data_IF_409211579792
#
_entry.id   IF_409211579792
#
_cell.length_a   1.000
_cell.length_b   1.000
_cell.length_c   1.000
_cell.angle_alpha   90.00
_cell.angle_beta   90.00
_cell.angle_gamma   90.00
#
_symmetry.space_group_name_H-M   'P 1'
#
loop_
_entity.id
_entity.type
_entity.pdbx_description
1 polymer ?
#
# COMPACT_ATOMS: atom_id res chain seq x y z
N UNK A 1 0.82 -10.12 4.19
CA UNK A 1 1.24 -8.86 3.08
C UNK A 1 1.84 -10.03 2.13
N UNK A 2 1.25 -9.63 0.92
CA UNK A 2 1.44 -9.91 -0.71
C UNK A 2 2.10 -8.92 -1.52
N UNK A 3 3.40 -9.12 -2.07
CA UNK A 3 4.17 -7.50 -3.00
C UNK A 3 4.08 -8.73 -4.32
N UNK A 4 3.35 -7.80 -5.03
CA UNK A 4 3.35 -8.62 -6.68
C UNK A 4 3.56 -7.29 -7.43
N UNK A 5 4.80 -7.44 -8.81
CA UNK A 5 5.63 -7.03 -9.36
C UNK A 5 4.77 -7.39 -10.62
N UNK A 6 3.80 -6.18 -11.52
CA UNK A 6 3.05 -6.59 -12.78
C UNK A 6 3.43 -5.16 -13.36
N UNK A 7 3.03 -5.58 -14.65
CA UNK A 7 3.00 -4.28 -16.12
C UNK A 7 1.66 -4.00 -16.64
N UNK A 8 1.10 -2.37 -16.39
CA UNK A 8 -0.01 -2.33 -16.80
C UNK A 8 0.44 -1.53 -17.81
N UNK A 9 0.06 -1.55 -19.35
CA UNK A 9 0.15 -0.35 -20.48
C UNK A 9 1.60 -0.23 -20.70
N UNK A 10 2.97 -1.58 -20.42
CA UNK A 10 3.94 -1.85 -20.49
C UNK A 10 4.63 -0.50 -18.96
N UNK A 11 4.19 -0.16 -18.15
CA UNK A 11 4.36 0.35 -16.93
C UNK A 11 4.53 -0.26 -16.00
N UNK A 12 5.86 -0.51 -15.04
CA UNK A 12 5.67 -0.76 -13.70
C UNK A 12 4.79 -0.45 -13.00
N UNK A 13 4.78 -2.00 -12.32
CA UNK A 13 3.34 -1.59 -11.45
C UNK A 13 3.69 -2.70 -10.20
N UNK A 14 3.42 -1.68 -8.66
CA UNK A 14 3.81 -2.61 -7.49
C UNK A 14 2.15 -2.39 -6.95
N UNK A 15 1.76 -4.26 -6.59
CA UNK A 15 0.49 -4.13 -6.14
C UNK A 15 0.83 -4.61 -4.78
N UNK A 16 0.27 -4.41 -3.56
CA UNK A 16 0.49 -4.35 -1.99
C UNK A 16 -0.62 -5.51 -1.73
N UNK A 17 -0.81 -6.66 -1.58
CA UNK A 17 -2.35 -7.01 -0.40
C UNK A 17 -2.44 -7.39 0.55
N UNK A 18 -3.12 -7.71 1.42
CA UNK A 18 -2.83 -8.10 2.58
C UNK A 18 -3.06 -9.87 2.54
N UNK A 19 -3.88 -10.00 1.76
CA UNK A 19 -4.04 -11.63 2.05
C UNK A 19 -4.10 -12.36 -0.02
N UNK A 20 -4.35 -13.48 -0.38
CA UNK A 20 -4.66 -13.52 -1.05
C UNK A 20 -5.75 -12.90 -2.35
N UNK A 21 -6.96 -12.77 -1.17
CA UNK A 21 -8.41 -12.55 -1.37
C UNK A 21 -8.56 -10.77 -1.39
N UNK A 22 -7.69 -10.14 -1.10
CA UNK A 22 -7.64 -9.02 -1.05
C UNK A 22 -8.01 -8.03 -2.25
N UNK A 23 -9.00 -8.16 -2.82
CA UNK A 23 -9.34 -7.51 -4.21
C UNK A 23 -9.22 -5.79 -4.27
N UNK A 24 -9.21 -4.88 -2.90
CA UNK A 24 -8.59 -4.12 -3.17
C UNK A 24 -6.96 -3.59 -2.41
N UNK A 25 -6.38 -4.13 -2.90
CA UNK A 25 -4.68 -3.92 -2.22
C UNK A 25 -4.31 -2.50 -3.19
N UNK A 26 -3.57 -2.38 -2.55
CA UNK A 26 -2.61 -0.99 -2.98
C UNK A 26 -1.91 -1.47 -4.23
N UNK A 27 -2.02 -0.64 -5.07
CA UNK A 27 -1.74 -0.67 -6.57
C UNK A 27 -1.29 0.31 -6.92
N UNK A 28 0.09 0.53 -7.10
CA UNK A 28 0.94 1.99 -7.22
C UNK A 28 1.92 1.79 -8.82
N UNK A 29 2.54 2.92 -9.36
CA UNK A 29 2.88 2.75 -10.56
C UNK A 29 4.49 3.22 -10.21
N UNK A 30 5.51 3.56 -10.94
CA UNK A 30 6.85 3.38 -10.27
C UNK A 30 7.03 4.83 -9.91
N UNK A 31 5.93 5.83 -10.27
CA UNK A 31 6.03 7.65 -10.03
C UNK A 31 5.76 7.68 -8.59
N UNK A 32 4.55 6.84 -8.44
CA UNK A 32 4.01 6.88 -6.69
C UNK A 32 4.73 5.92 -6.13
N UNK A 33 5.72 4.88 -6.26
CA UNK A 33 6.54 4.29 -5.61
C UNK A 33 7.43 4.96 -5.26
N UNK A 34 8.09 5.97 -6.16
CA UNK A 34 9.23 6.92 -6.16
C UNK A 34 9.03 7.80 -4.91
N UNK A 35 8.07 8.43 -5.20
CA UNK A 35 7.56 9.67 -4.34
C UNK A 35 7.38 8.82 -2.55
N UNK A 36 6.55 7.39 -2.68
CA UNK A 36 6.49 7.10 -1.13
C UNK A 36 8.25 6.96 -0.76
N UNK A 37 8.91 6.42 -1.32
CA UNK A 37 10.43 6.50 -1.51
C UNK A 37 11.09 7.87 -0.56
N UNK A 38 10.68 8.77 -1.08
CA UNK A 38 10.91 10.32 -1.21
C UNK A 38 10.60 10.65 0.39
N UNK A 39 9.37 10.12 0.20
CA UNK A 39 7.91 10.79 1.91
C UNK A 39 8.58 9.46 2.77
N UNK A 40 8.86 8.51 2.93
CA UNK A 40 9.31 7.31 3.83
C UNK A 40 9.23 7.57 5.35
N UNK A 41 10.44 8.64 5.80
CA UNK A 41 10.19 8.64 6.64
C UNK A 41 8.86 10.25 7.44
N UNK A 42 8.20 10.47 6.45
CA UNK A 42 6.64 10.67 6.87
C UNK A 42 5.45 9.68 7.45
N UNK A 43 5.92 8.97 5.73
CA UNK A 43 4.64 7.63 6.35
C UNK A 43 5.32 7.46 7.08
N UNK A 44 6.29 7.06 7.51
CA UNK A 44 6.84 5.86 8.76
C UNK A 44 5.76 6.95 10.14
N UNK A 45 6.21 7.83 10.63
CA UNK A 45 5.80 8.77 11.53
C UNK A 45 4.07 8.96 11.41
N UNK A 46 3.61 8.98 10.60
CA UNK A 46 2.12 9.03 10.33
C UNK A 46 1.62 7.67 11.13
N UNK A 47 2.13 6.61 10.09
CA UNK A 47 1.94 5.17 11.24
C UNK A 47 1.93 4.99 12.20
N UNK A 48 3.09 5.65 12.45
CA UNK A 48 3.61 5.70 14.45
C UNK A 48 2.45 5.78 15.01
N UNK A 49 1.47 7.76 14.49
CA UNK A 49 0.92 8.37 14.94
C UNK A 49 -0.78 8.02 14.91
N UNK A 50 -0.94 7.20 14.18
CA UNK A 50 -2.14 6.65 13.55
C UNK A 50 -2.62 5.18 14.08
N UNK A 51 -1.11 4.49 13.86
CA UNK A 51 -1.33 2.69 14.47
C UNK A 51 -1.89 2.40 15.75
N UNK A 52 -2.51 2.97 16.00
CA UNK A 52 -3.65 3.33 17.67
C UNK A 52 -4.27 2.09 17.26
N UNK A 53 -4.69 0.99 17.91
CA UNK A 53 -5.66 -0.12 17.73
C UNK A 53 -7.11 0.43 17.66
N UNK A 54 -7.52 0.46 16.40
CA UNK A 54 -8.76 1.24 16.07
C UNK A 54 -9.34 -0.38 16.09
N UNK A 55 -10.32 -0.85 17.15
CA UNK A 55 -11.20 -2.23 16.71
C UNK A 55 -12.07 -1.78 15.33
N UNK A 56 -11.77 -3.58 14.67
CA UNK A 56 -12.62 -3.82 13.48
C UNK A 56 -13.52 -2.74 13.63
N UNK A 57 -13.99 -1.74 12.06
CA UNK A 57 -15.10 -1.63 11.61
C UNK A 57 -15.87 -2.61 11.67
N UNK A 58 -16.93 -3.16 12.11
CA UNK A 58 -18.07 -4.12 11.29
C UNK A 58 -18.32 -3.89 9.89
N UNK A 59 -18.17 -4.73 8.95
CA UNK A 59 -19.21 -4.89 7.81
C UNK A 59 -20.33 -4.59 8.45
N UNK A 60 -20.96 -3.60 7.65
CA UNK A 60 -22.84 -3.64 7.93
C UNK A 60 -23.17 -3.88 6.16
#
# INVERSE_FOLDING_TARGET
>A
MIVEFTTFKERPVIQLKRDENDRYGLSMGLSKAKLCIEAIEDIKKFVKDNDVPTEPAKSK
#
